data_IF_906925195712
#
_entry.id   IF_906925195712
#
_cell.length_a   1.000
_cell.length_b   1.000
_cell.length_c   1.000
_cell.angle_alpha   90.00
_cell.angle_beta   90.00
_cell.angle_gamma   90.00
#
_symmetry.space_group_name_H-M   'P 1'
#
loop_
_entity.id
_entity.type
_entity.pdbx_description
1 polymer ?
#
# COMPACT_ATOMS: atom_id res chain seq x y z
N UNK A 1 10.51 1.04 21.44
CA UNK A 1 8.77 1.56 21.83
C UNK A 1 7.94 1.51 20.03
N UNK A 2 7.21 0.78 20.20
CA UNK A 2 6.67 1.10 18.59
C UNK A 2 5.88 2.44 18.69
N UNK A 3 6.11 3.39 17.67
CA UNK A 3 5.51 4.66 17.28
C UNK A 3 4.16 4.21 16.82
N UNK A 4 2.85 5.05 17.23
CA UNK A 4 1.92 5.10 16.66
C UNK A 4 2.27 5.88 15.12
N UNK A 5 1.60 5.84 14.33
CA UNK A 5 1.83 6.14 13.03
C UNK A 5 0.69 6.49 12.04
N UNK A 6 0.18 7.48 11.16
CA UNK A 6 -0.44 7.21 10.02
C UNK A 6 -0.18 7.08 8.68
N UNK A 7 -0.93 6.18 8.28
CA UNK A 7 -0.07 5.40 6.58
C UNK A 7 -1.51 5.96 5.98
N UNK A 8 -1.07 6.74 4.59
CA UNK A 8 -1.99 6.47 3.99
C UNK A 8 -1.92 5.85 2.09
N UNK A 9 -2.87 5.41 2.20
CA UNK A 9 -2.95 3.72 1.22
C UNK A 9 -4.00 4.60 0.24
N UNK A 10 -3.27 4.35 -0.99
CA UNK A 10 -3.73 4.45 -2.50
C UNK A 10 -4.56 2.96 -2.64
N UNK A 11 -5.87 2.42 -2.95
CA UNK A 11 -6.54 1.52 -3.00
C UNK A 11 -6.87 0.99 -4.55
N UNK A 12 -6.37 -0.06 -5.03
CA UNK A 12 -6.70 -0.61 -6.51
C UNK A 12 -8.69 -0.50 -6.47
N UNK A 13 -8.71 -0.09 -8.23
CA UNK A 13 -10.20 -0.16 -8.38
C UNK A 13 -10.39 -1.79 -8.49
N UNK A 14 -11.72 -1.99 -8.82
CA UNK A 14 -12.19 -3.46 -8.93
C UNK A 14 -12.75 -3.05 -10.58
N UNK A 15 -12.33 -4.63 -11.18
CA UNK A 15 -12.16 -6.06 -10.63
C UNK A 15 -10.61 -6.30 -10.32
N UNK A 16 -9.59 -5.46 -10.70
CA UNK A 16 -8.42 -5.71 -9.87
C UNK A 16 -8.01 -5.51 -8.65
N UNK A 17 -8.44 -5.15 -7.60
CA UNK A 17 -8.44 -5.14 -6.27
C UNK A 17 -8.84 -6.50 -5.69
N UNK A 18 -10.11 -7.00 -6.45
CA UNK A 18 -10.51 -8.36 -5.92
C UNK A 18 -9.45 -9.48 -6.16
N UNK A 19 -8.34 -9.47 -7.57
CA UNK A 19 -7.87 -10.29 -7.62
C UNK A 19 -6.23 -10.07 -7.15
N UNK A 20 -5.84 -9.01 -6.24
CA UNK A 20 -5.35 -9.03 -5.79
C UNK A 20 -5.36 -9.34 -4.62
N UNK A 21 -6.50 -9.28 -4.02
CA UNK A 21 -7.08 -9.77 -2.26
C UNK A 21 -7.34 -11.71 -3.15
N UNK A 22 -7.33 -11.75 -3.72
CA UNK A 22 -7.33 -13.38 -4.02
C UNK A 22 -6.12 -13.73 -3.96
N UNK A 23 -5.53 -13.31 -4.72
CA UNK A 23 -3.78 -13.53 -4.44
C UNK A 23 -3.10 -13.10 -3.52
N UNK A 24 -3.16 -12.29 -2.66
CA UNK A 24 -2.79 -12.59 -1.35
C UNK A 24 -2.95 -13.39 -0.32
N UNK A 25 -5.11 -13.40 -0.48
CA UNK A 25 -5.28 -14.73 -0.11
C UNK A 25 -4.75 -15.90 0.01
N UNK A 26 -4.35 -16.25 -1.44
CA UNK A 26 -4.22 -17.43 -1.14
C UNK A 26 -2.54 -17.82 -0.67
N UNK A 27 -1.74 -16.73 -1.01
CA UNK A 27 -0.19 -16.75 -0.62
C UNK A 27 -0.39 -16.46 1.11
N UNK A 28 -1.10 -16.04 1.28
CA UNK A 28 -0.89 -15.87 3.13
C UNK A 28 -1.57 -17.35 3.58
N UNK A 29 -2.70 -18.29 2.75
CA UNK A 29 -2.67 -19.42 3.23
C UNK A 29 -1.73 -20.39 3.49
N UNK A 30 -0.74 -20.33 1.81
CA UNK A 30 0.14 -21.41 1.65
C UNK A 30 1.58 -21.13 2.85
N UNK A 31 1.99 -19.87 3.06
CA UNK A 31 2.60 -19.43 3.89
C UNK A 31 2.47 -19.13 4.79
N UNK A 32 1.13 -19.39 5.78
CA UNK A 32 0.79 -19.09 7.23
C UNK A 32 0.92 -17.69 7.33
N UNK A 33 0.18 -16.82 6.89
CA UNK A 33 1.04 -15.40 6.78
C UNK A 33 -0.06 -14.45 6.92
N UNK A 34 -0.47 -13.25 7.69
CA UNK A 34 -1.46 -12.40 7.91
C UNK A 34 -2.22 -12.13 6.45
N UNK A 35 -3.38 -12.20 6.36
CA UNK A 35 -3.70 -11.34 5.16
C UNK A 35 -4.06 -10.17 5.60
N UNK A 36 -3.91 -9.25 4.46
CA UNK A 36 -4.32 -7.59 4.35
C UNK A 36 -4.98 -7.08 2.70
N UNK A 37 -5.10 -6.12 3.30
CA UNK A 37 -5.80 -5.15 1.89
C UNK A 37 -5.19 -5.00 1.14
N UNK A 38 -5.18 -5.42 -0.50
CA UNK A 38 -4.30 -4.32 -1.49
C UNK A 38 -4.12 -2.96 -1.44
N UNK A 39 -3.13 -2.30 -1.32
CA UNK A 39 -2.51 -0.65 -1.35
C UNK A 39 -1.30 -0.62 -1.17
N UNK A 40 -1.08 0.43 -2.47
CA UNK A 40 -0.15 1.20 -2.38
C UNK A 40 0.08 2.93 -1.02
N UNK A 41 1.43 2.26 -0.40
CA UNK A 41 1.51 3.33 0.13
C UNK A 41 2.24 4.75 -0.48
N UNK A 42 1.17 6.08 0.02
CA UNK A 42 1.70 7.00 -0.52
C UNK A 42 2.56 8.08 0.66
N UNK A 43 1.98 7.93 1.99
CA UNK A 43 2.97 8.48 3.11
C UNK A 43 2.76 7.99 4.06
N UNK A 44 3.64 8.36 5.01
CA UNK A 44 3.72 7.72 6.33
C UNK A 44 4.09 9.04 7.23
N UNK A 45 2.95 9.50 7.87
CA UNK A 45 3.64 10.42 9.20
C UNK A 45 3.18 9.90 10.49
N UNK A 46 3.65 10.75 11.28
CA UNK A 46 3.69 10.80 12.75
C UNK A 46 2.00 10.98 13.07
N UNK A 47 1.77 10.21 14.14
CA UNK A 47 0.41 10.64 14.57
C UNK A 47 -0.28 12.00 14.37
N UNK A 48 -1.24 12.32 14.14
CA UNK A 48 -1.49 14.05 13.80
C UNK A 48 -2.12 14.28 14.30
N UNK A 49 -2.25 15.66 14.67
CA UNK A 49 -3.12 16.32 15.72
C UNK A 49 -4.85 16.61 14.77
N UNK A 50 -4.43 16.38 13.64
CA UNK A 50 -5.68 16.93 12.49
C UNK A 50 -6.71 15.88 12.13
N UNK A 51 -8.01 15.92 12.31
CA UNK A 51 -8.69 14.88 11.82
C UNK A 51 -8.19 14.66 10.17
N UNK A 52 -8.04 13.16 10.15
CA UNK A 52 -7.62 12.29 9.19
C UNK A 52 -8.73 12.55 8.11
N UNK A 53 -10.39 12.97 8.48
CA UNK A 53 -11.07 13.29 7.11
C UNK A 53 -11.19 14.36 6.78
N UNK A 54 -10.48 15.51 7.84
CA UNK A 54 -9.61 17.03 7.00
C UNK A 54 -9.19 17.17 6.09
N UNK A 55 -7.62 16.17 6.49
CA UNK A 55 -6.94 16.16 5.75
C UNK A 55 -7.05 15.44 3.48
N UNK A 56 -7.83 14.29 3.87
CA UNK A 56 -8.66 13.84 3.12
C UNK A 56 -9.82 14.86 2.13
N UNK A 57 -10.25 15.85 2.50
CA UNK A 57 -11.32 16.22 1.99
C UNK A 57 -10.71 17.48 1.32
N UNK A 58 -9.48 17.85 1.33
CA UNK A 58 -8.77 19.06 1.15
C UNK A 58 -7.38 18.02 -0.54
N UNK A 59 -7.95 16.73 -0.31
CA UNK A 59 -7.38 16.38 -1.67
C UNK A 59 -8.22 16.13 -2.70
N UNK A 60 -8.10 16.88 -4.05
CA UNK A 60 -8.60 17.10 -5.48
C UNK A 60 -7.70 16.19 -6.01
N UNK A 61 -8.42 14.96 -6.27
CA UNK A 61 -7.82 14.06 -7.52
C UNK A 61 -8.69 13.43 -8.08
N UNK A 62 -8.26 13.24 -9.22
CA UNK A 62 -8.88 12.05 -9.84
C UNK A 62 -8.76 10.83 -9.84
N UNK A 63 -9.09 9.82 -10.51
CA UNK A 63 -8.20 8.40 -10.51
C UNK A 63 -7.00 8.35 -10.97
N UNK A 64 -5.86 7.20 -10.07
CA UNK A 64 -4.92 7.11 -10.60
C UNK A 64 -4.56 5.87 -11.48
N UNK A 65 -4.18 6.09 -12.60
CA UNK A 65 -3.80 4.72 -13.31
C UNK A 65 -2.25 4.71 -13.36
N UNK A 66 -1.44 3.61 -13.31
CA UNK A 66 -0.27 3.59 -13.02
C UNK A 66 -0.01 1.74 -13.58
N UNK A 67 0.95 1.95 -14.77
CA UNK A 67 1.54 0.95 -14.87
C UNK A 67 2.10 -0.28 -14.38
N UNK A 68 2.35 -1.32 -14.62
CA UNK A 68 2.68 -2.49 -13.85
C UNK A 68 4.46 -2.24 -13.96
N UNK A 69 5.29 -2.66 -13.00
CA UNK A 69 6.76 -2.97 -13.05
C UNK A 69 6.87 -4.74 -13.16
N UNK A 70 7.84 -5.04 -12.76
CA UNK A 70 7.95 -6.42 -12.26
C UNK A 70 7.35 -6.69 -10.84
N UNK A 71 7.28 -7.94 -10.62
CA UNK A 71 7.31 -8.63 -9.19
C UNK A 71 8.76 -8.95 -8.64
N UNK A 72 8.89 -8.12 -7.33
CA UNK A 72 10.37 -8.05 -7.01
C UNK A 72 10.24 -8.76 -5.16
N UNK A 73 11.07 -8.99 -4.54
CA UNK A 73 10.92 -9.78 -3.05
C UNK A 73 12.43 -8.60 -2.58
N UNK A 74 12.08 -8.42 -0.82
CA UNK A 74 13.14 -7.99 -0.15
C UNK A 74 13.02 -9.07 0.89
N UNK A 75 14.29 -8.28 2.11
CA UNK A 75 14.29 -8.83 3.13
C UNK A 75 13.18 -8.03 4.40
N UNK A 76 12.33 -7.05 4.00
CA UNK A 76 11.69 -6.20 4.67
C UNK A 76 9.97 -7.15 4.61
N UNK A 77 9.77 -7.55 6.53
CA UNK A 77 8.73 -7.97 6.40
C UNK A 77 7.30 -7.39 5.40
N UNK A 78 6.97 -6.55 5.73
CA UNK A 78 6.03 -5.17 4.88
C UNK A 78 6.13 -5.64 3.34
N UNK A 79 7.12 -6.02 2.99
CA UNK A 79 7.42 -6.19 1.82
C UNK A 79 8.34 -7.41 0.90
N UNK A 80 7.85 -8.38 1.73
CA UNK A 80 8.54 -9.78 1.27
C UNK A 80 8.40 -9.64 -0.40
N UNK A 81 6.93 -10.08 -0.67
CA UNK A 81 6.94 -9.91 -2.17
C UNK A 81 6.09 -8.73 -2.55
N UNK A 82 5.94 -8.30 -3.73
CA UNK A 82 5.56 -7.22 -4.21
C UNK A 82 5.82 -7.17 -5.80
N UNK A 83 4.60 -5.89 -6.17
CA UNK A 83 4.38 -5.72 -7.29
C UNK A 83 5.07 -4.07 -7.71
N UNK A 84 6.18 -3.44 -8.25
CA UNK A 84 6.14 -2.47 -8.41
C UNK A 84 5.52 -1.72 -9.82
N UNK A 85 5.00 -0.44 -9.57
CA UNK A 85 4.59 0.35 -10.98
C UNK A 85 5.03 1.65 -11.00
N UNK A 86 5.55 1.63 -12.26
CA UNK A 86 5.93 3.14 -13.01
C UNK A 86 5.62 4.21 -12.08
N UNK A 87 5.69 5.01 -11.77
CA UNK A 87 5.72 6.36 -10.99
C UNK A 87 5.05 7.26 -12.18
N UNK A 88 4.15 8.21 -12.21
CA UNK A 88 3.85 9.56 -13.12
C UNK A 88 3.68 10.52 -12.18
N UNK A 89 2.93 11.46 -13.22
CA UNK A 89 2.94 12.77 -13.29
C UNK A 89 1.81 12.98 -12.00
N UNK A 90 0.74 12.77 -11.86
CA UNK A 90 -0.60 11.91 -11.37
C UNK A 90 -0.33 11.36 -10.28
N UNK A 91 0.71 10.39 -10.01
CA UNK A 91 1.04 10.24 -8.45
C UNK A 91 1.95 10.90 -7.87
N UNK A 92 2.27 11.54 -8.27
CA UNK A 92 3.66 12.67 -7.72
C UNK A 92 2.60 13.61 -7.05
N UNK A 93 1.99 14.52 -7.78
CA UNK A 93 1.17 15.09 -7.85
C UNK A 93 0.44 14.81 -6.25
N UNK A 94 -0.53 13.88 -6.22
CA UNK A 94 -1.24 13.22 -5.30
C UNK A 94 -0.03 13.40 -4.11
N UNK A 95 0.78 12.79 -4.01
CA UNK A 95 2.09 12.83 -3.10
C UNK A 95 1.98 14.27 -2.07
N UNK A 96 2.55 15.02 -2.89
CA UNK A 96 2.73 16.49 -2.93
C UNK A 96 1.53 16.88 -2.50
N UNK A 97 0.10 16.63 -2.99
CA UNK A 97 -0.47 17.67 -2.27
C UNK A 97 -1.18 16.95 -0.71
N UNK A 98 -1.05 15.84 -1.01
CA UNK A 98 -1.01 14.81 0.17
C UNK A 98 -0.33 15.53 1.44
N UNK A 99 1.16 15.19 1.76
CA UNK A 99 1.75 15.90 2.48
C UNK A 99 1.27 17.31 2.93
N UNK A 100 0.94 18.23 1.87
CA UNK A 100 0.74 19.65 2.25
C UNK A 100 -0.54 19.21 3.27
N UNK A 101 -1.31 18.49 2.59
CA UNK A 101 -2.65 18.61 3.51
C UNK A 101 -2.41 18.02 4.90
N UNK A 102 -1.58 17.54 5.25
CA UNK A 102 -1.17 16.41 6.23
C UNK A 102 -0.12 17.27 6.71
N UNK A 103 0.32 18.63 6.45
CA UNK A 103 1.42 19.34 7.41
C UNK A 103 2.44 18.40 8.03
N UNK A 104 3.00 16.99 6.43
CA UNK A 104 4.10 16.06 6.72
C UNK A 104 5.24 16.43 6.59
N UNK A 105 6.51 16.26 7.18
CA UNK A 105 7.59 16.51 6.83
C UNK A 105 8.32 14.90 6.47
N UNK A 106 7.38 13.69 6.52
CA UNK A 106 7.51 12.29 6.23
C UNK A 106 8.33 12.13 5.28
N UNK A 107 8.66 10.72 5.13
CA UNK A 107 9.53 10.38 3.77
C UNK A 107 8.55 10.13 2.64
N UNK A 108 9.00 11.08 1.54
CA UNK A 108 8.26 9.93 0.19
C UNK A 108 8.49 8.64 -0.24
N UNK A 109 7.42 8.25 -0.22
CA UNK A 109 7.07 6.79 -0.87
C UNK A 109 8.05 6.92 -2.51
N UNK A 110 9.38 6.46 -2.38
CA UNK A 110 9.93 5.92 -3.94
C UNK A 110 9.60 5.50 -4.81
N UNK A 111 9.51 4.30 -4.27
CA UNK A 111 8.96 3.26 -4.94
C UNK A 111 7.57 2.39 -4.69
N UNK A 112 6.85 3.47 -5.73
CA UNK A 112 5.42 2.79 -5.57
C UNK A 112 5.35 1.21 -5.72
N UNK A 113 4.68 0.50 -4.65
CA UNK A 113 4.02 -1.12 -5.04
C UNK A 113 2.98 -1.17 -4.14
N UNK A 114 2.84 -2.23 -4.36
CA UNK A 114 1.63 -2.98 -3.91
C UNK A 114 2.19 -4.53 -2.85
N UNK A 115 2.33 -4.37 -2.11
CA UNK A 115 2.67 -6.02 -1.50
C UNK A 115 1.83 -7.03 -1.31
N UNK A 116 2.17 -8.34 -1.83
CA UNK A 116 1.37 -9.06 -1.60
C UNK A 116 1.67 -10.24 -0.57
N UNK A 117 2.91 -10.46 0.04
CA UNK A 117 3.15 -11.12 1.14
C UNK A 117 4.09 -10.72 2.50
N UNK A 118 3.37 -10.72 3.79
CA UNK A 118 3.66 -10.53 4.60
C UNK A 118 4.44 -11.49 5.47
N UNK A 119 5.59 -11.72 5.31
CA UNK A 119 6.31 -13.73 5.91
C UNK A 119 8.13 -13.10 5.60
N UNK A 120 8.36 -13.91 6.81
CA UNK A 120 10.23 -14.18 6.25
C UNK A 120 10.01 -15.32 5.81
N UNK A 121 10.47 -15.35 4.40
CA UNK A 121 10.51 -16.65 3.92
C UNK A 121 12.24 -16.92 3.22
N UNK A 122 12.52 -17.66 2.74
CA UNK A 122 13.93 -18.23 2.19
C UNK A 122 14.15 -17.62 0.93
N UNK A 123 14.79 -16.76 0.88
CA UNK A 123 15.55 -16.04 -0.37
C UNK A 123 15.00 -17.00 -1.75
N UNK A 124 15.58 -18.19 -2.15
CA UNK A 124 14.86 -19.10 -3.40
C UNK A 124 13.56 -19.06 -3.53
N UNK A 125 12.54 -19.12 -2.49
CA UNK A 125 11.15 -19.32 -2.62
C UNK A 125 10.92 -18.36 -2.43
N UNK A 126 11.27 -17.06 -2.76
CA UNK A 126 10.77 -15.15 -3.13
C UNK A 126 11.13 -15.81 -4.49
N UNK A 127 12.39 -15.67 -5.15
CA UNK A 127 12.79 -16.03 -6.58
C UNK A 127 12.09 -16.44 -7.08
N UNK A 128 11.75 -17.77 -6.91
CA UNK A 128 10.52 -18.36 -6.88
C UNK A 128 9.19 -18.05 -7.43
N UNK A 129 8.86 -17.49 -6.81
CA UNK A 129 7.22 -17.21 -6.45
C UNK A 129 7.47 -15.37 -7.39
N UNK A 130 8.67 -14.78 -7.48
CA UNK A 130 8.53 -13.61 -8.60
C UNK A 130 8.84 -14.08 -9.66
N UNK A 131 9.63 -15.13 -9.78
CA UNK A 131 9.54 -15.61 -11.13
C UNK A 131 8.46 -16.01 -11.94
N UNK A 132 7.82 -17.05 -11.06
CA UNK A 132 6.37 -17.63 -11.35
C UNK A 132 5.18 -17.06 -11.45
N UNK A 133 4.72 -16.10 -10.71
CA UNK A 133 3.33 -15.04 -10.83
C UNK A 133 3.31 -13.61 -11.89
N UNK A 134 2.60 -14.58 -12.05
CA UNK A 134 1.52 -13.38 -13.52
C UNK A 134 0.36 -12.54 -13.39
N UNK A 135 0.67 -11.45 -13.48
CA UNK A 135 -0.77 -11.07 -13.47
C UNK A 135 -1.23 -10.62 -14.38
N UNK A 136 -3.11 -10.90 -14.92
CA UNK A 136 -3.27 -10.70 -16.49
C UNK A 136 -3.77 -9.38 -16.95
N UNK A 137 -3.07 -8.53 -15.81
CA UNK A 137 -2.96 -7.00 -16.97
C UNK A 137 -1.78 -6.26 -16.89
N UNK A 138 -1.45 -5.21 -17.30
CA UNK A 138 -0.50 -4.14 -17.24
C UNK A 138 -0.74 -3.34 -17.09
N UNK A 139 -1.94 -2.85 -16.30
CA UNK A 139 -1.90 -1.17 -15.42
C UNK A 139 -3.13 -1.85 -14.34
N UNK A 140 -3.08 -0.74 -13.55
CA UNK A 140 -3.93 -0.85 -12.69
C UNK A 140 -4.73 0.71 -11.94
N UNK A 141 -5.75 0.64 -12.47
CA UNK A 141 -6.44 2.05 -11.48
C UNK A 141 -6.79 1.76 -10.31
N UNK A 142 -6.87 2.77 -9.12
CA UNK A 142 -6.58 3.39 -7.89
C UNK A 142 -8.01 4.70 -7.84
N UNK A 143 -8.68 4.12 -6.76
CA UNK A 143 -10.21 5.21 -7.14
C UNK A 143 -10.37 5.19 -5.66
N UNK A 144 -9.40 5.22 -4.63
CA UNK A 144 -9.89 5.61 -3.22
C UNK A 144 -8.55 6.01 -2.31
N UNK A 145 -8.47 6.93 -1.21
CA UNK A 145 -7.05 6.76 -0.88
C UNK A 145 -8.07 6.02 0.85
N UNK A 146 -6.98 5.77 1.64
CA UNK A 146 -7.69 5.37 3.15
C UNK A 146 -6.43 6.21 3.93
N UNK A 147 -6.97 6.39 5.18
CA UNK A 147 -5.81 6.86 6.32
C UNK A 147 -6.10 5.76 7.33
N UNK A 148 -4.77 4.64 7.60
CA UNK A 148 -4.66 4.43 8.80
C UNK A 148 -3.83 4.20 9.63
N UNK A 149 -4.05 4.19 10.90
CA UNK A 149 -3.34 3.98 11.95
C UNK A 149 -2.64 2.92 12.26
N UNK A 150 -1.58 2.90 12.44
CA UNK A 150 -0.73 1.59 13.15
C UNK A 150 0.42 2.02 13.47
N UNK A 151 0.99 0.36 14.25
CA UNK A 151 2.12 0.55 14.70
C UNK A 151 3.49 0.47 14.27
N UNK A 152 4.37 1.29 14.08
CA UNK A 152 5.48 1.08 13.18
C UNK A 152 7.32 0.74 14.81
N UNK A 153 7.63 -0.30 13.84
CA UNK A 153 7.90 -0.50 12.61
C UNK A 153 6.47 -1.68 12.29
N UNK A 154 6.05 -2.60 11.41
CA UNK A 154 5.14 -3.55 11.14
C UNK A 154 6.30 -5.08 11.53
N UNK A 155 5.98 -5.67 12.58
CA UNK A 155 6.58 -6.83 12.73
C UNK A 155 5.96 -7.94 12.35
N UNK A 156 4.90 -8.34 12.61
CA UNK A 156 4.01 -9.95 13.02
C UNK A 156 2.61 -9.44 12.10
N UNK A 157 2.05 -10.44 12.70
CA UNK A 157 0.41 -10.90 12.30
C UNK A 157 -0.24 -10.02 13.18
N UNK A 158 0.14 -9.45 14.66
CA UNK A 158 -0.64 -8.58 15.76
C UNK A 158 -0.57 -7.30 15.04
N UNK A 159 0.51 -6.96 14.79
CA UNK A 159 0.54 -5.44 14.13
C UNK A 159 -0.06 -5.11 12.98
N UNK A 160 -0.57 -6.15 11.83
CA UNK A 160 -1.41 -6.59 11.04
C UNK A 160 -2.54 -6.15 11.54
N UNK A 161 -3.15 -6.78 12.32
CA UNK A 161 -4.38 -6.93 12.46
C UNK A 161 -5.02 -6.08 13.73
N UNK A 162 -3.43 -5.02 14.07
CA UNK A 162 -4.14 -3.92 15.14
C UNK A 162 -4.24 -2.78 13.51
N UNK A 163 -3.98 -2.49 13.01
CA UNK A 163 -4.36 -1.41 11.98
C UNK A 163 -5.91 -1.48 12.10
N UNK A 164 -6.30 0.26 11.72
CA UNK A 164 -7.27 0.87 12.05
C UNK A 164 -7.89 1.65 11.08
N UNK A 165 -8.95 1.50 10.11
CA UNK A 165 -9.01 2.25 8.94
C UNK A 165 -10.05 4.04 9.92
N UNK A 166 -8.85 4.84 9.43
CA UNK A 166 -9.29 6.07 10.05
C UNK A 166 -10.66 6.84 9.38
N UNK A 167 -10.07 6.89 8.02
CA UNK A 167 -11.02 7.77 7.27
C UNK A 167 -10.83 7.07 5.81
N UNK A 168 -11.65 7.27 4.65
CA UNK A 168 -11.67 6.71 3.81
C UNK A 168 -12.52 8.19 2.32
N UNK A 169 -11.92 8.15 1.04
CA UNK A 169 -11.95 8.92 0.53
C UNK A 169 -12.22 8.24 -0.90
N UNK A 170 -12.86 8.43 -2.19
CA UNK A 170 -12.94 8.02 -3.32
C UNK A 170 -12.68 9.25 -4.03
N UNK A 171 -11.78 9.07 -5.03
CA UNK A 171 -10.89 9.93 -5.78
C UNK A 171 -12.10 10.29 -7.66
N UNK A 172 -12.32 11.13 -7.54
CA UNK A 172 -13.08 11.65 -8.86
C UNK A 172 -12.86 11.34 -10.01
N UNK A 173 -13.64 11.12 -10.56
CA UNK A 173 -13.47 10.36 -12.47
C UNK A 173 -13.11 11.81 -13.23
#
# INVERSE_FOLDING_TARGET
>A
MPKIATVYWLIPAEPKRELFCELIRILAKQFDAPGFEPHLTLLVTAEDRQTFKQILEQIDASLIQLRLGEISFSSKFTKTLFVRFKSNNALKKLIVDLRRAAKSRGKFVRDPHVSLLYKKIPVAVKKELASTIRLPFKEVVFDSIKAVRCHLPVRDRADVKAWRIMAAKSLGR
#
